data_IF_630652243550
#
_entry.id   IF_630652243550
#
_cell.length_a   1.000
_cell.length_b   1.000
_cell.length_c   1.000
_cell.angle_alpha   90.00
_cell.angle_beta   90.00
_cell.angle_gamma   90.00
#
_symmetry.space_group_name_H-M   'P 1'
#
loop_
_entity.id
_entity.type
_entity.pdbx_description
1 polymer ?
#
# COMPACT_ATOMS: atom_id res chain seq x y z
N UNK A 1 -4.39 3.68 -1.91
CA UNK A 1 -2.58 4.26 -1.00
C UNK A 1 -2.26 3.18 -3.01
N UNK A 2 -2.32 1.73 -3.18
CA UNK A 2 -1.67 0.85 -3.70
C UNK A 2 -2.66 1.27 -5.13
N UNK A 3 -3.60 1.65 -5.78
CA UNK A 3 -3.91 2.45 -6.93
C UNK A 3 -3.01 3.40 -7.03
N UNK A 4 -3.16 4.12 -6.25
CA UNK A 4 -1.99 5.67 -7.08
C UNK A 4 -0.76 4.71 -7.49
N UNK A 5 -0.16 4.26 -6.49
CA UNK A 5 1.11 3.73 -6.70
C UNK A 5 1.25 3.18 -8.22
N UNK A 6 0.06 2.02 -7.95
CA UNK A 6 -0.13 1.16 -9.83
C UNK A 6 0.04 2.16 -10.58
N UNK A 7 -0.75 3.05 -10.61
CA UNK A 7 -1.21 4.71 -11.69
C UNK A 7 0.44 5.29 -12.01
N UNK A 8 1.11 5.44 -11.32
CA UNK A 8 2.81 6.66 -11.20
C UNK A 8 3.59 5.12 -11.83
N UNK A 9 3.37 3.66 -11.52
CA UNK A 9 4.25 2.43 -12.14
C UNK A 9 4.12 2.46 -13.86
N UNK A 10 2.37 2.56 -14.19
CA UNK A 10 2.16 2.36 -15.28
C UNK A 10 2.86 3.53 -16.45
N UNK A 11 3.10 5.09 -15.26
CA UNK A 11 3.58 5.96 -16.40
C UNK A 11 5.08 5.71 -16.10
N UNK A 12 5.58 5.66 -15.09
CA UNK A 12 7.05 5.59 -14.57
C UNK A 12 7.76 4.90 -15.28
N UNK A 13 7.43 3.46 -15.34
CA UNK A 13 8.03 2.58 -16.22
C UNK A 13 8.44 2.51 -17.77
N UNK A 14 7.28 2.72 -18.44
CA UNK A 14 7.44 2.71 -19.53
C UNK A 14 8.39 4.12 -20.19
N UNK A 15 8.22 5.60 -19.31
CA UNK A 15 9.12 6.60 -19.80
C UNK A 15 10.57 6.11 -19.37
N UNK A 16 11.31 5.57 -18.22
CA UNK A 16 12.24 5.11 -17.75
C UNK A 16 13.17 3.74 -18.87
N UNK A 17 11.90 2.59 -19.19
CA UNK A 17 12.42 2.01 -20.55
C UNK A 17 13.13 2.91 -21.69
N UNK A 18 12.04 3.96 -22.07
CA UNK A 18 12.55 4.96 -23.50
C UNK A 18 13.64 5.91 -22.85
N UNK A 19 13.89 5.89 -21.69
CA UNK A 19 14.75 6.82 -21.40
C UNK A 19 16.23 6.41 -21.71
N UNK A 20 16.23 4.51 -20.49
CA UNK A 20 17.24 3.73 -20.66
C UNK A 20 17.33 2.87 -22.25
N UNK A 21 16.10 2.74 -23.28
CA UNK A 21 16.55 2.64 -24.23
C UNK A 21 17.64 3.92 -25.30
N UNK A 22 17.43 5.65 -25.10
CA UNK A 22 18.42 6.48 -25.45
C UNK A 22 19.80 6.62 -25.04
N UNK A 23 19.99 6.29 -23.82
CA UNK A 23 21.12 6.54 -23.31
C UNK A 23 21.82 5.60 -23.32
N UNK A 24 21.43 3.79 -23.33
CA UNK A 24 22.19 2.72 -23.23
C UNK A 24 22.13 1.85 -24.83
N UNK A 25 20.91 2.39 -25.56
CA UNK A 25 20.64 1.58 -26.71
C UNK A 25 22.00 1.73 -28.03
N UNK A 26 22.93 2.79 -27.72
CA UNK A 26 23.85 2.77 -28.83
C UNK A 26 25.34 2.33 -28.40
N UNK A 27 25.17 2.23 -26.95
CA UNK A 27 26.29 1.09 -26.54
C UNK A 27 25.88 -0.63 -26.80
N UNK A 28 25.15 -0.96 -26.60
CA UNK A 28 24.87 -2.29 -26.52
C UNK A 28 24.46 -2.60 -27.86
N UNK A 29 24.81 -1.92 -29.38
CA UNK A 29 24.54 -1.77 -30.54
C UNK A 29 22.79 -2.00 -30.87
N UNK A 30 21.50 -1.48 -29.64
CA UNK A 30 20.33 -1.13 -30.26
C UNK A 30 20.16 -0.19 -31.61
N UNK A 31 19.69 -0.99 -32.48
CA UNK A 31 19.42 1.32 -33.45
C UNK A 31 18.60 2.12 -32.73
N UNK A 32 18.99 3.20 -32.71
CA UNK A 32 18.42 4.41 -32.05
C UNK A 32 18.24 5.31 -33.31
N UNK A 33 17.27 6.26 -33.23
CA UNK A 33 16.77 6.48 -34.01
C UNK A 33 18.12 8.19 -34.41
N UNK A 34 18.93 8.72 -35.20
CA UNK A 34 20.02 9.36 -35.24
C UNK A 34 19.84 10.49 -34.38
N UNK A 35 18.88 11.08 -34.28
CA UNK A 35 18.22 12.40 -33.88
C UNK A 35 18.34 12.17 -32.31
N UNK A 36 18.12 10.98 -31.76
CA UNK A 36 18.37 10.53 -30.94
C UNK A 36 19.16 10.13 -29.71
N UNK A 37 20.62 9.83 -31.05
CA UNK A 37 21.70 9.08 -30.74
C UNK A 37 22.60 9.85 -30.05
N UNK A 38 23.17 9.88 -29.06
CA UNK A 38 23.95 10.61 -27.92
C UNK A 38 25.43 10.86 -28.68
N UNK A 39 25.80 9.70 -29.25
CA UNK A 39 27.19 8.92 -29.48
C UNK A 39 26.93 10.09 -30.95
N UNK A 40 26.18 10.56 -31.80
CA UNK A 40 26.40 11.23 -32.80
C UNK A 40 26.23 13.11 -32.71
N UNK A 41 27.63 13.44 -32.53
CA UNK A 41 28.15 14.54 -31.85
C UNK A 41 27.18 15.53 -32.44
N UNK A 42 26.66 15.64 -33.70
CA UNK A 42 25.71 16.62 -34.27
C UNK A 42 24.46 16.52 -33.73
N UNK A 43 24.19 15.39 -33.12
CA UNK A 43 22.42 15.21 -32.11
C UNK A 43 22.63 15.29 -30.96
N UNK A 44 23.68 15.41 -30.23
CA UNK A 44 23.98 15.08 -28.42
C UNK A 44 23.46 16.17 -27.65
N UNK A 45 22.98 17.15 -28.25
CA UNK A 45 22.27 18.43 -27.89
C UNK A 45 21.26 18.17 -27.96
N UNK A 46 20.57 17.58 -29.14
CA UNK A 46 19.23 16.76 -29.12
C UNK A 46 18.27 15.39 -28.05
N UNK A 47 19.90 14.58 -28.13
CA UNK A 47 19.44 13.21 -27.62
C UNK A 47 19.22 13.80 -26.01
N UNK A 48 20.40 14.77 -25.74
CA UNK A 48 20.28 15.30 -23.96
C UNK A 48 18.73 15.49 -23.52
N UNK A 49 18.47 16.80 -24.16
CA UNK A 49 17.49 17.60 -24.30
C UNK A 49 16.08 16.39 -23.89
N UNK A 50 15.82 15.59 -25.07
CA UNK A 50 14.74 14.61 -24.66
C UNK A 50 14.89 13.77 -23.56
N UNK A 51 16.31 12.98 -22.63
CA UNK A 51 16.58 12.68 -21.56
C UNK A 51 16.55 13.37 -20.64
N UNK A 52 17.06 14.70 -20.71
CA UNK A 52 15.66 15.25 -19.61
C UNK A 52 14.46 15.64 -19.42
N UNK A 53 14.01 16.10 -20.69
CA UNK A 53 12.53 15.95 -20.80
C UNK A 53 11.66 14.45 -20.19
N UNK A 54 12.32 13.54 -20.47
CA UNK A 54 11.78 12.12 -20.09
C UNK A 54 11.69 11.78 -18.36
N UNK A 55 12.89 12.65 -18.08
CA UNK A 55 13.60 12.42 -16.88
C UNK A 55 12.59 13.77 -16.06
N UNK A 56 12.21 14.71 -16.40
CA UNK A 56 11.56 15.44 -15.72
C UNK A 56 9.83 14.88 -15.46
N UNK A 57 9.10 14.20 -17.02
CA UNK A 57 8.35 13.85 -17.04
C UNK A 57 8.05 12.53 -15.53
N UNK A 58 9.09 11.68 -15.31
CA UNK A 58 9.22 10.83 -14.63
C UNK A 58 9.27 11.57 -12.95
N UNK A 59 9.79 12.39 -12.68
CA UNK A 59 9.97 13.26 -11.53
C UNK A 59 8.34 14.15 -10.83
N UNK A 60 7.62 14.46 -12.25
CA UNK A 60 6.33 15.48 -12.09
C UNK A 60 5.42 13.99 -11.81
N UNK A 61 5.77 13.37 -12.37
CA UNK A 61 4.58 11.80 -11.60
C UNK A 61 5.22 11.43 -10.34
N UNK A 62 6.35 11.68 -9.89
CA UNK A 62 6.64 11.08 -8.63
C UNK A 62 6.95 12.19 -7.46
N UNK A 63 6.57 13.38 -7.77
CA UNK A 63 6.73 14.42 -7.29
C UNK A 63 6.39 14.55 -5.98
N UNK A 64 5.71 13.45 -4.68
CA UNK A 64 5.43 13.44 -3.74
C UNK A 64 6.98 13.03 -2.82
N UNK A 65 7.61 12.23 -3.37
CA UNK A 65 9.30 11.64 -3.01
C UNK A 65 9.85 12.77 -2.62
N UNK A 66 9.97 13.77 -3.72
CA UNK A 66 10.43 15.71 -3.42
C UNK A 66 10.12 16.25 -1.95
N UNK A 67 8.65 16.36 -2.40
CA UNK A 67 7.97 17.09 -1.24
C UNK A 67 7.81 16.79 -0.06
N UNK A 68 7.83 15.19 0.61
CA UNK A 68 7.40 14.12 1.70
C UNK A 68 9.16 14.57 2.20
N UNK A 69 10.09 13.78 0.95
CA UNK A 69 11.92 13.54 1.36
C UNK A 69 12.08 14.80 2.13
N UNK A 70 11.81 16.35 0.84
CA UNK A 70 12.74 17.55 1.08
C UNK A 70 12.35 18.22 3.11
N UNK A 71 10.79 18.21 3.27
CA UNK A 71 10.31 18.58 3.85
C UNK A 71 10.64 17.74 4.97
N UNK A 72 10.57 16.46 5.21
CA UNK A 72 11.63 15.48 6.37
C UNK A 72 12.87 16.14 6.83
N UNK A 73 13.94 16.02 5.38
CA UNK A 73 14.92 16.15 5.52
C UNK A 73 15.37 17.74 6.30
N UNK A 74 14.74 19.02 6.00
CA UNK A 74 15.04 20.16 6.88
C UNK A 74 13.97 20.23 8.10
N UNK A 75 13.26 19.03 8.44
CA UNK A 75 12.30 18.97 9.92
C UNK A 75 13.32 18.40 10.63
N UNK A 76 15.04 17.51 10.04
CA UNK A 76 16.13 17.16 10.86
C UNK A 76 15.17 15.72 11.35
N UNK A 77 14.21 15.39 10.41
CA UNK A 77 14.12 13.74 10.86
C UNK A 77 13.78 12.81 9.02
N UNK A 78 14.81 13.07 8.73
CA UNK A 78 15.20 12.14 7.60
C UNK A 78 14.74 10.84 7.13
N UNK A 79 13.97 10.69 6.11
CA UNK A 79 13.53 9.52 6.16
C UNK A 79 14.38 8.54 4.65
N UNK A 80 13.58 7.09 4.18
CA UNK A 80 13.87 7.10 2.72
C UNK A 80 13.72 7.75 1.96
N UNK A 81 12.44 8.92 1.78
CA UNK A 81 11.93 9.52 0.77
C UNK A 81 13.10 10.50 0.80
N UNK A 82 13.58 11.13 1.92
CA UNK A 82 14.67 12.05 1.80
C UNK A 82 16.14 11.79 1.18
N UNK A 83 16.51 10.56 1.13
CA UNK A 83 17.44 10.02 0.80
C UNK A 83 17.44 9.75 -1.01
N UNK A 84 16.10 9.30 -1.75
CA UNK A 84 15.63 9.41 -2.82
C UNK A 84 15.77 10.68 -3.23
N UNK A 85 14.95 11.71 -2.75
CA UNK A 85 14.74 13.03 -3.05
C UNK A 85 16.34 13.81 -3.52
N UNK A 86 17.33 13.87 -2.61
CA UNK A 86 18.13 14.09 -2.54
C UNK A 86 19.07 13.31 -3.95
N UNK A 87 19.00 11.90 -3.75
CA UNK A 87 19.95 11.07 -4.82
C UNK A 87 19.23 11.42 -6.36
N UNK A 88 17.81 11.73 -6.37
CA UNK A 88 17.49 11.82 -7.51
C UNK A 88 17.61 13.02 -8.27
N UNK A 89 17.30 14.32 -7.26
CA UNK A 89 18.24 15.62 -7.67
C UNK A 89 19.33 16.05 -7.98
N UNK A 90 20.22 15.38 -7.06
CA UNK A 90 21.82 15.75 -7.46
C UNK A 90 22.39 15.01 -9.00
N UNK A 91 21.22 13.70 -9.05
CA UNK A 91 21.57 13.74 -10.89
C UNK A 91 21.03 14.18 -11.70
N UNK A 92 19.73 14.71 -11.00
CA UNK A 92 18.83 15.54 -12.35
C UNK A 92 19.76 16.86 -11.92
N UNK A 93 20.35 17.76 -11.53
CA UNK A 93 21.15 18.97 -11.16
C UNK A 93 22.59 18.85 -12.12
N UNK A 94 23.31 17.34 -11.88
CA UNK A 94 24.08 17.01 -12.39
C UNK A 94 24.19 16.85 -13.96
N UNK A 95 22.94 16.18 -14.37
CA UNK A 95 22.68 15.76 -15.86
C UNK A 95 22.47 17.46 -16.63
N UNK A 96 21.40 18.29 -15.64
CA UNK A 96 21.22 19.81 -16.35
C UNK A 96 23.09 20.47 -16.82
N UNK A 97 23.81 20.42 -16.13
CA UNK A 97 25.43 20.61 -15.37
C UNK A 97 25.71 20.32 -16.79
N UNK A 98 25.51 19.05 -17.10
CA UNK A 98 26.29 17.92 -18.12
C UNK A 98 25.65 18.77 -20.03
N UNK A 99 24.45 18.92 -19.80
CA UNK A 99 23.39 19.72 -20.87
C UNK A 99 24.29 20.45 -21.56
N UNK A 100 24.46 21.65 -19.77
CA UNK A 100 24.84 23.42 -20.75
C UNK A 100 26.40 23.04 -21.16
N UNK A 101 27.67 21.97 -20.19
CA UNK A 101 28.52 21.73 -20.73
C UNK A 101 28.88 21.68 -22.43
N UNK A 102 27.71 20.78 -22.86
CA UNK A 102 27.50 20.19 -24.23
C UNK A 102 27.36 21.12 -24.72
N UNK A 103 26.15 22.16 -24.64
CA UNK A 103 25.58 23.34 -25.16
C UNK A 103 26.99 24.30 -25.57
N UNK A 104 27.58 24.61 -24.43
CA UNK A 104 28.96 24.81 -24.86
C UNK A 104 30.03 24.70 -25.62
N UNK A 105 30.32 23.35 -25.34
CA UNK A 105 31.02 22.45 -26.66
C UNK A 105 30.06 23.02 -27.82
N UNK A 106 29.52 22.84 -28.25
CA UNK A 106 28.48 22.78 -29.63
C UNK A 106 28.56 24.12 -30.03
N UNK A 107 28.07 25.32 -29.06
CA UNK A 107 28.72 26.67 -30.04
C UNK A 107 29.91 27.16 -29.89
N UNK A 108 30.71 26.43 -29.15
CA UNK A 108 32.34 26.56 -29.17
C UNK A 108 33.21 26.15 -30.27
N UNK A 109 32.58 24.83 -30.88
CA UNK A 109 33.19 24.26 -31.41
C UNK A 109 33.70 23.11 -31.23
N UNK A 110 33.85 23.00 -29.97
CA UNK A 110 34.92 22.60 -29.26
C UNK A 110 34.56 20.79 -28.64
N UNK A 111 35.07 20.00 -29.92
CA UNK A 111 34.53 19.01 -29.71
C UNK A 111 35.16 18.18 -28.31
N UNK A 112 36.25 18.39 -28.18
CA UNK A 112 37.00 17.37 -26.54
C UNK A 112 36.33 18.16 -25.60
N UNK A 113 35.47 19.03 -25.30
CA UNK A 113 34.23 19.63 -24.33
C UNK A 113 33.11 18.72 -24.46
N UNK A 114 33.14 19.05 -25.74
CA UNK A 114 31.36 17.38 -26.14
C UNK A 114 31.53 16.10 -25.83
N UNK A 115 33.03 15.52 -26.22
CA UNK A 115 33.21 14.19 -25.60
C UNK A 115 33.49 14.13 -24.40
N UNK A 116 34.14 15.17 -23.49
CA UNK A 116 34.28 14.91 -22.07
C UNK A 116 33.20 14.79 -21.52
N UNK A 117 31.70 15.00 -21.98
CA UNK A 117 30.92 14.95 -21.19
C UNK A 117 29.45 14.01 -21.78
N UNK A 118 29.84 13.77 -22.89
CA UNK A 118 29.10 12.81 -23.64
C UNK A 118 28.47 11.25 -22.43
N UNK A 119 29.30 10.94 -21.95
CA UNK A 119 29.20 9.59 -21.09
C UNK A 119 28.53 9.98 -19.68
N UNK A 120 28.37 11.27 -19.48
CA UNK A 120 27.85 12.00 -18.32
C UNK A 120 26.85 12.13 -18.21
N UNK A 121 25.58 12.00 -18.60
CA UNK A 121 24.17 12.44 -18.61
C UNK A 121 23.65 11.29 -17.56
N UNK A 122 23.95 11.40 -16.53
CA UNK A 122 22.73 10.82 -15.57
C UNK A 122 21.75 10.70 -15.02
N UNK A 123 21.01 11.26 -16.56
CA UNK A 123 19.35 11.37 -16.37
C UNK A 123 18.49 9.97 -16.08
N UNK A 124 18.85 8.61 -16.24
CA UNK A 124 18.54 7.55 -16.42
C UNK A 124 18.78 6.96 -15.02
N UNK A 125 20.04 7.59 -14.25
CA UNK A 125 19.91 7.17 -12.86
C UNK A 125 18.60 7.96 -11.81
N UNK A 126 18.08 9.14 -12.55
CA UNK A 126 17.18 10.10 -12.12
C UNK A 126 15.86 9.33 -11.69
N UNK A 127 15.73 8.69 -13.24
CA UNK A 127 14.34 8.20 -13.76
C UNK A 127 14.10 7.00 -13.37
N UNK A 128 15.27 6.01 -12.69
CA UNK A 128 15.76 4.62 -11.94
C UNK A 128 15.61 4.93 -10.37
N UNK A 129 15.61 5.44 -10.35
CA UNK A 129 15.64 5.63 -8.87
C UNK A 129 14.34 5.77 -8.01
N UNK A 130 13.88 6.50 -8.93
CA UNK A 130 12.15 7.53 -8.54
C UNK A 130 11.59 5.87 -8.96
N UNK A 131 11.71 5.22 -10.40
CA UNK A 131 10.91 4.11 -10.28
C UNK A 131 10.95 3.26 -9.88
N UNK A 132 12.49 2.41 -9.30
CA UNK A 132 12.59 1.74 -8.54
C UNK A 132 12.11 1.68 -7.10
N UNK A 133 12.07 2.85 -6.72
CA UNK A 133 11.96 2.87 -4.60
C UNK A 133 10.11 3.04 -4.81
N UNK A 134 9.39 3.19 -6.11
CA UNK A 134 7.88 3.35 -6.27
C UNK A 134 7.29 1.84 -6.96
N UNK A 135 8.22 1.19 -7.00
CA UNK A 135 8.14 -0.82 -7.50
C UNK A 135 7.78 -0.95 -6.46
N UNK A 136 9.24 -0.13 -5.07
CA UNK A 136 9.34 -1.24 -3.82
C UNK A 136 8.20 -1.17 -2.77
N UNK A 137 7.70 0.55 -3.19
CA UNK A 137 6.42 0.86 -2.05
C UNK A 137 5.06 0.07 -2.70
N UNK A 138 5.00 -0.26 -3.83
CA UNK A 138 3.76 -0.80 -4.35
C UNK A 138 4.00 -2.37 -4.20
N UNK A 139 4.90 -2.82 -4.13
CA UNK A 139 5.15 -4.30 -3.43
C UNK A 139 5.14 -4.40 -2.33
N UNK A 140 5.25 -3.42 -1.00
CA UNK A 140 4.91 -3.35 0.71
C UNK A 140 3.65 -3.41 0.58
N UNK A 141 2.90 -2.42 -0.16
CA UNK A 141 1.34 -2.15 0.06
C UNK A 141 0.60 -3.42 0.11
N UNK A 142 1.08 -4.12 -1.74
CA UNK A 142 0.22 -5.32 -1.91
C UNK A 142 0.38 -6.07 -0.74
N UNK A 143 1.63 -6.44 -0.26
CA UNK A 143 2.02 -7.58 0.50
C UNK A 143 1.08 -7.10 1.99
N UNK A 144 1.51 -5.73 2.30
CA UNK A 144 0.51 -5.46 3.85
C UNK A 144 -1.09 -5.56 3.50
N UNK A 145 -1.84 -5.09 2.47
CA UNK A 145 -3.22 -5.45 2.12
C UNK A 145 -3.70 -7.00 1.87
N UNK A 146 -2.75 -7.93 1.80
CA UNK A 146 -2.38 -9.61 1.61
C UNK A 146 -2.63 -9.52 2.84
N UNK A 147 -2.04 -9.40 3.92
CA UNK A 147 -1.89 -9.71 5.28
C UNK A 147 -2.79 -9.49 5.64
N UNK A 148 -3.66 -8.37 5.78
CA UNK A 148 -4.72 -7.55 6.08
C UNK A 148 -6.45 -7.99 6.13
N UNK A 149 -6.14 -8.46 5.05
CA UNK A 149 -7.03 -9.33 4.46
C UNK A 149 -7.46 -11.03 5.09
N UNK A 150 -6.36 -10.73 5.16
CA UNK A 150 -6.07 -12.48 5.62
C UNK A 150 -6.29 -12.71 7.44
N UNK A 151 -5.83 -11.37 8.51
CA UNK A 151 -6.19 -10.68 9.63
C UNK A 151 -7.78 -10.80 9.41
N UNK A 152 -8.12 -9.92 8.51
CA UNK A 152 -9.78 -9.59 8.52
C UNK A 152 -10.57 -10.78 8.15
N UNK A 153 -9.88 -11.65 7.38
CA UNK A 153 -11.32 -13.00 7.48
C UNK A 153 -11.06 -14.11 8.54
N UNK A 154 -10.23 -13.89 9.60
CA UNK A 154 -9.95 -13.93 11.15
C UNK A 154 -10.79 -13.59 11.93
N UNK A 155 -10.78 -12.23 11.75
CA UNK A 155 -11.95 -11.44 12.60
C UNK A 155 -13.15 -11.14 12.32
N UNK A 156 -13.43 -11.71 10.63
CA UNK A 156 -14.53 -11.73 10.32
C UNK A 156 -15.42 -13.08 10.68
N UNK A 157 -15.42 -13.80 10.81
CA UNK A 157 -15.57 -15.09 12.15
C UNK A 157 -17.21 -14.56 12.90
N UNK A 158 -17.11 -12.43 13.44
CA UNK A 158 -18.14 -12.69 14.16
C UNK A 158 -19.59 -12.61 13.02
N UNK A 159 -20.54 -13.29 13.31
CA UNK A 159 -21.64 -12.80 11.84
C UNK A 159 -22.25 -11.38 11.71
N UNK A 160 -22.76 -11.48 10.78
CA UNK A 160 -23.24 -9.93 10.65
C UNK A 160 -25.12 -10.11 11.14
N UNK A 161 -25.39 -11.29 11.77
CA UNK A 161 -26.42 -11.50 11.85
C UNK A 161 -26.52 -12.02 13.68
N UNK A 162 -28.19 -11.92 13.90
CA UNK A 162 -28.29 -12.66 15.34
C UNK A 162 -29.87 -12.94 14.91
N UNK A 163 -29.86 -14.17 16.15
CA UNK A 163 -31.26 -14.38 16.26
C UNK A 163 -31.83 -14.38 17.11
N UNK A 164 -33.10 -13.52 17.09
CA UNK A 164 -33.38 -12.67 18.51
C UNK A 164 -35.04 -13.35 18.70
N UNK A 165 -35.45 -13.63 20.06
CA UNK A 165 -36.86 -13.62 20.42
C UNK A 165 -37.74 -12.38 20.31
N UNK A 166 -38.83 -12.17 19.25
CA UNK A 166 -39.41 -10.63 19.21
C UNK A 166 -41.52 -11.25 19.63
N UNK A 167 -41.61 -11.12 19.82
CA UNK A 167 -42.76 -11.65 20.91
C UNK A 167 -42.84 -13.28 20.40
N UNK A 168 -42.20 -14.12 20.93
CA UNK A 168 -42.15 -15.44 21.23
C UNK A 168 -41.94 -16.16 19.59
N UNK A 169 -41.42 -15.63 18.51
CA UNK A 169 -40.85 -16.03 17.35
C UNK A 169 -39.55 -15.93 17.06
N UNK A 170 -39.03 -16.45 16.27
CA UNK A 170 -37.73 -16.20 16.46
C UNK A 170 -37.42 -15.55 14.79
N UNK A 171 -36.61 -14.20 15.49
CA UNK A 171 -36.17 -13.62 14.08
C UNK A 171 -34.44 -13.44 13.92
N UNK A 172 -34.22 -13.60 12.52
CA UNK A 172 -32.93 -12.96 12.34
C UNK A 172 -32.96 -11.20 12.15
N UNK A 173 -32.25 -10.63 12.83
CA UNK A 173 -32.01 -9.08 12.38
C UNK A 173 -30.55 -9.21 12.36
N UNK A 174 -29.77 -7.49 11.85
CA UNK A 174 -28.14 -7.75 12.09
C UNK A 174 -27.78 -6.99 13.08
N UNK A 175 -26.90 -7.62 13.70
CA UNK A 175 -25.89 -6.92 14.69
C UNK A 175 -26.04 -6.03 15.39
N UNK A 176 -25.94 -4.69 14.31
CA UNK A 176 -26.41 -3.57 14.16
C UNK A 176 -27.23 -2.98 14.72
N UNK A 177 -28.45 -3.87 14.80
CA UNK A 177 -29.91 -3.72 15.61
C UNK A 177 -29.88 -4.09 16.68
N UNK A 178 -29.34 -4.73 17.24
CA UNK A 178 -29.27 -5.38 18.67
C UNK A 178 -29.28 -4.17 19.21
N UNK A 179 -29.95 -4.13 20.71
CA UNK A 179 -30.62 -3.34 21.53
C UNK A 179 -29.99 -4.27 23.06
N UNK A 180 -29.78 -3.59 24.06
CA UNK A 180 -29.43 -4.05 25.39
C UNK A 180 -30.63 -4.28 25.98
N UNK A 181 -30.95 -5.35 26.59
CA UNK A 181 -32.28 -6.44 26.87
C UNK A 181 -33.07 -7.17 25.93
N UNK A 182 -32.40 -7.32 24.28
CA UNK A 182 -32.89 -8.04 23.55
C UNK A 182 -33.12 -9.42 23.66
N UNK A 183 -33.80 -10.34 23.82
CA UNK A 183 -33.15 -11.91 23.76
C UNK A 183 -32.98 -12.43 22.87
N UNK A 184 -31.65 -12.89 22.76
CA UNK A 184 -30.61 -13.70 21.71
C UNK A 184 -31.04 -14.97 21.46
N UNK A 185 -31.45 -15.43 20.48
CA UNK A 185 -31.30 -17.37 20.46
C UNK A 185 -29.66 -17.92 19.96
N UNK A 186 -29.50 -18.83 21.08
CA UNK A 186 -28.37 -19.16 20.78
C UNK A 186 -28.38 -20.94 20.49
N UNK A 187 -27.71 -21.38 19.29
CA UNK A 187 -28.28 -23.11 18.97
C UNK A 187 -26.81 -23.27 18.37
N UNK A 188 -26.77 -24.68 18.62
CA UNK A 188 -25.21 -25.65 18.53
C UNK A 188 -24.67 -24.94 17.30
N UNK A 189 -23.13 -24.32 17.48
CA UNK A 189 -22.26 -23.87 16.40
C UNK A 189 -22.77 -22.32 15.93
N UNK A 190 -23.60 -21.50 16.53
CA UNK A 190 -23.71 -20.09 17.03
C UNK A 190 -22.44 -19.10 17.31
N UNK A 191 -22.18 -18.18 16.82
CA UNK A 191 -21.28 -17.34 17.23
C UNK A 191 -22.59 -16.39 18.37
N UNK A 192 -21.48 -15.99 19.46
CA UNK A 192 -22.33 -15.03 20.78
C UNK A 192 -22.32 -13.74 19.87
N UNK A 193 -23.41 -12.74 19.73
CA UNK A 193 -23.61 -11.88 18.89
C UNK A 193 -23.18 -10.64 19.61
N UNK A 194 -23.03 -10.82 21.28
CA UNK A 194 -22.96 -9.69 21.82
C UNK A 194 -22.57 -10.72 23.52
N UNK A 195 -22.54 -9.54 24.55
CA UNK A 195 -22.26 -9.87 26.00
C UNK A 195 -23.76 -10.20 26.17
N UNK A 196 -24.18 -11.16 26.79
CA UNK A 196 -25.46 -11.39 27.19
C UNK A 196 -25.48 -12.25 28.43
N UNK A 197 -26.63 -12.80 29.19
CA UNK A 197 -26.62 -14.01 30.20
C UNK A 197 -27.67 -14.66 29.99
N UNK A 198 -27.68 -16.12 30.04
CA UNK A 198 -28.54 -17.07 30.01
C UNK A 198 -29.79 -17.12 30.75
N UNK A 199 -30.70 -16.80 30.13
CA UNK A 199 -31.82 -16.95 30.56
C UNK A 199 -32.65 -17.89 31.08
N UNK A 200 -32.86 -19.06 29.54
CA UNK A 200 -33.03 -19.98 29.57
C UNK A 200 -32.37 -21.00 28.69
N UNK A 201 -32.28 -22.66 29.18
CA UNK A 201 -31.25 -23.19 28.63
C UNK A 201 -29.81 -23.22 29.01
N UNK A 202 -29.05 -23.96 28.34
CA UNK A 202 -27.74 -24.16 28.41
C UNK A 202 -27.07 -24.53 27.74
N UNK A 203 -25.61 -24.58 27.33
CA UNK A 203 -24.51 -25.33 26.42
C UNK A 203 -23.15 -25.05 26.93
N UNK A 204 -22.33 -25.77 25.56
CA UNK A 204 -21.06 -25.09 26.01
C UNK A 204 -20.72 -24.07 25.13
N UNK A 205 -19.70 -22.91 25.74
CA UNK A 205 -19.15 -21.64 25.39
C UNK A 205 -17.77 -21.98 24.81
N UNK A 206 -17.29 -22.00 24.04
CA UNK A 206 -16.12 -22.24 23.23
C UNK A 206 -15.24 -20.79 23.02
N UNK A 207 -14.04 -20.48 24.38
CA UNK A 207 -13.89 -19.07 24.31
C UNK A 207 -12.32 -19.02 24.48
N UNK A 208 -11.97 -20.28 23.26
CA UNK A 208 -10.31 -19.90 22.92
C UNK A 208 -10.27 -19.12 22.52
N UNK A 209 -10.84 -18.08 21.41
CA UNK A 209 -10.62 -17.06 20.78
C UNK A 209 -9.90 -16.10 21.44
N UNK A 210 -10.44 -15.85 22.81
CA UNK A 210 -10.85 -15.07 24.15
C UNK A 210 -9.53 -15.19 25.00
N UNK A 211 -9.36 -16.26 24.95
CA UNK A 211 -9.02 -16.52 26.50
C UNK A 211 -7.41 -17.63 26.44
N UNK A 212 -7.37 -18.22 24.96
CA UNK A 212 -6.35 -18.84 24.42
C UNK A 212 -6.82 -20.45 25.05
N UNK A 213 -7.49 -20.42 25.82
CA UNK A 213 -8.26 -21.85 26.24
C UNK A 213 -8.72 -23.27 25.65
N UNK A 214 -8.81 -24.18 24.92
CA UNK A 214 -9.20 -24.92 23.99
C UNK A 214 -10.23 -25.41 24.59
N UNK A 215 -10.42 -25.61 25.29
CA UNK A 215 -11.63 -26.38 26.68
C UNK A 215 -12.95 -25.60 26.45
N UNK A 216 -13.73 -26.23 26.10
CA UNK A 216 -15.18 -25.41 26.21
C UNK A 216 -15.67 -25.47 27.62
N UNK A 217 -16.36 -24.40 27.76
CA UNK A 217 -17.13 -24.35 29.45
C UNK A 217 -18.31 -24.33 29.40
N UNK A 218 -19.00 -25.64 30.11
CA UNK A 218 -20.15 -25.22 30.23
C UNK A 218 -20.90 -24.44 31.26
N UNK A 219 -21.98 -23.81 30.34
CA UNK A 219 -22.92 -22.53 30.96
C UNK A 219 -24.21 -22.44 31.08
N UNK A 220 -24.49 -22.26 31.93
CA UNK A 220 -26.36 -22.68 32.21
C UNK A 220 -26.81 -21.31 33.17
N UNK A 221 -27.80 -21.33 33.12
CA UNK A 221 -29.23 -19.98 33.46
C UNK A 221 -28.53 -18.75 34.48
N UNK A 222 -28.36 -18.02 34.25
CA UNK A 222 -27.53 -16.84 35.28
C UNK A 222 -25.61 -16.60 34.44
N UNK A 223 -25.62 -17.69 34.41
CA UNK A 223 -24.03 -17.09 33.41
C UNK A 223 -24.08 -16.41 32.46
N UNK A 224 -22.67 -15.63 32.20
CA UNK A 224 -22.16 -14.99 31.52
C UNK A 224 -21.81 -15.76 29.98
N UNK A 225 -22.43 -14.94 28.82
CA UNK A 225 -21.52 -15.23 28.03
C UNK A 225 -20.52 -14.26 27.09
N UNK A 226 -19.71 -14.46 26.37
CA UNK A 226 -19.12 -12.99 25.86
C UNK A 226 -18.76 -13.26 24.50
N UNK A 227 -19.10 -12.14 23.74
CA UNK A 227 -19.29 -11.58 22.40
C UNK A 227 -18.12 -12.01 21.81
N UNK A 228 -17.93 -12.80 20.79
CA UNK A 228 -17.33 -13.26 19.01
C UNK A 228 -16.71 -14.88 20.08
N UNK A 229 -17.30 -14.99 20.94
CA UNK A 229 -17.54 -17.01 20.87
C UNK A 229 -18.27 -17.42 20.90
N UNK A 230 -18.14 -19.32 20.64
CA UNK A 230 -18.80 -19.78 19.68
C UNK A 230 -19.59 -21.01 20.71
N UNK A 231 -21.07 -20.83 20.72
CA UNK A 231 -21.93 -21.50 21.56
C UNK A 231 -22.27 -22.67 21.20
N UNK A 232 -22.03 -23.82 21.95
CA UNK A 232 -21.87 -25.46 20.92
C UNK A 232 -22.78 -26.62 22.05
N UNK A 233 -23.45 -27.09 21.40
CA UNK A 233 -24.06 -28.64 22.35
C UNK A 233 -24.99 -28.15 22.83
N UNK A 234 -26.00 -27.38 22.44
CA UNK A 234 -26.88 -26.77 23.37
C UNK A 234 -28.06 -26.12 22.59
N UNK A 235 -29.02 -25.39 23.61
CA UNK A 235 -30.07 -24.74 23.36
C UNK A 235 -30.26 -23.31 24.33
N UNK A 236 -29.74 -22.16 23.78
CA UNK A 236 -30.11 -21.06 24.69
C UNK A 236 -30.52 -20.27 24.71
N UNK A 237 -31.62 -19.26 25.55
CA UNK A 237 -31.83 -17.95 25.08
C UNK A 237 -31.28 -17.34 25.98
N UNK A 238 -30.78 -16.06 25.87
CA UNK A 238 -29.86 -15.18 26.19
C UNK A 238 -30.32 -13.67 26.64
N UNK A 239 -30.14 -13.24 27.50
CA UNK A 239 -30.54 -11.59 27.18
C UNK A 239 -29.23 -10.59 26.82
N UNK A 240 -29.03 -9.41 26.06
CA UNK A 240 -28.20 -8.75 25.42
C UNK A 240 -27.71 -7.91 26.51
N UNK A 241 -26.44 -8.17 27.53
CA UNK A 241 -26.38 -7.04 28.72
C UNK A 241 -25.46 -5.94 27.99
N UNK A 242 -24.64 -5.97 26.81
CA UNK A 242 -23.96 -4.75 26.38
C UNK A 242 -23.56 -5.41 24.47
N UNK A 243 -23.98 -4.51 23.72
CA UNK A 243 -24.10 -4.50 22.67
C UNK A 243 -22.93 -3.54 21.84
N UNK A 244 -22.27 -4.40 20.78
CA UNK A 244 -21.86 -3.29 19.82
C UNK A 244 -20.30 -2.49 20.71
N UNK A 245 -20.03 -1.41 20.43
CA UNK A 245 -18.84 -0.72 20.77
C UNK A 245 -18.40 -0.95 22.66
N UNK A 246 -19.47 -1.77 23.06
CA UNK A 246 -19.82 -1.57 24.54
C UNK A 246 -19.42 -2.96 24.76
N UNK A 247 -18.98 -3.92 24.25
CA UNK A 247 -18.78 -5.64 24.52
C UNK A 247 -17.12 -5.75 24.89
N UNK A 248 -17.29 -6.88 25.78
CA UNK A 248 -15.69 -7.10 26.18
C UNK A 248 -14.49 -7.48 25.23
#
# INVERSE_FOLDING_TARGET
>A
REQALKKRLIISVPLMVALMYISMGPMIGIPVPPFLNAMEMKYQLYASLAQAVLTLAVIIVNFDYFRVGFKKLFGLHPNMDSLVALGATASFLYGIYTIVMIAIGHFTENHELMMKFMDNLYFEGAATILTLITVGKYLEEKSKNKTMGSVEKLLGLAPDTAVVLVGGEEKEIKIAELKKGDVVVLKDGSHIPCDCVIISGGGWADQSAITGESVPVYKDVGEKLVAGTVFSGGYAAAEAVSVGEDTT
#
